data_IF_228433436263
#
_entry.id   IF_228433436263
#
_cell.length_a   1.000
_cell.length_b   1.000
_cell.length_c   1.000
_cell.angle_alpha   90.00
_cell.angle_beta   90.00
_cell.angle_gamma   90.00
#
_symmetry.space_group_name_H-M   'P 1'
#
loop_
_entity.id
_entity.type
_entity.pdbx_description
1 polymer ?
#
# COMPACT_ATOMS: atom_id res chain seq x y z
N UNK A 1 -35.99 18.21 -19.92
CA UNK A 1 -34.63 18.26 -19.61
C UNK A 1 -34.32 17.17 -18.49
N UNK A 2 -33.73 15.97 -18.61
CA UNK A 2 -32.80 14.68 -18.13
C UNK A 2 -32.17 14.95 -17.29
N UNK A 3 -31.91 14.28 -15.58
CA UNK A 3 -31.13 14.15 -15.04
C UNK A 3 -29.51 14.00 -15.46
N UNK A 4 -28.81 14.11 -14.76
CA UNK A 4 -27.21 13.56 -15.33
C UNK A 4 -26.91 12.96 -13.56
N UNK A 5 -26.63 11.37 -13.66
CA UNK A 5 -26.08 10.46 -12.42
C UNK A 5 -24.60 11.40 -12.17
N UNK A 6 -24.84 11.15 -11.17
CA UNK A 6 -23.15 11.14 -10.19
C UNK A 6 -22.57 9.62 -9.98
N UNK A 7 -22.20 9.03 -10.43
CA UNK A 7 -21.01 8.03 -11.03
C UNK A 7 -20.13 8.39 -10.26
N UNK A 8 -19.75 8.02 -9.22
CA UNK A 8 -18.17 7.88 -8.48
C UNK A 8 -17.08 6.97 -9.68
N UNK A 9 -17.05 8.21 -10.44
CA UNK A 9 -15.82 7.58 -11.74
C UNK A 9 -14.38 7.04 -10.51
N UNK A 10 -13.91 6.12 -10.30
CA UNK A 10 -12.77 5.45 -10.04
C UNK A 10 -12.20 5.18 -11.74
N UNK A 11 -10.96 6.25 -11.42
CA UNK A 11 -10.03 5.97 -12.50
C UNK A 11 -9.69 4.91 -12.73
N UNK A 12 -9.27 4.59 -14.48
CA UNK A 12 -8.97 3.64 -14.66
C UNK A 12 -8.25 3.06 -14.45
N UNK A 13 -7.93 1.51 -14.01
CA UNK A 13 -7.22 0.67 -13.33
C UNK A 13 -5.89 0.45 -14.12
N UNK A 14 -4.93 1.03 -13.73
CA UNK A 14 -3.27 1.08 -14.09
C UNK A 14 -3.34 -0.53 -13.23
N UNK A 15 -2.38 -1.46 -14.42
CA UNK A 15 -2.40 -2.94 -13.75
C UNK A 15 -0.50 -2.41 -12.98
N UNK A 16 -1.01 -3.90 -11.96
CA UNK A 16 0.09 -3.53 -10.96
C UNK A 16 1.31 -3.54 -11.88
N UNK A 17 1.35 -4.23 -13.03
CA UNK A 17 2.54 -4.50 -13.75
C UNK A 17 3.17 -3.21 -14.05
N UNK A 18 1.93 -2.03 -14.73
CA UNK A 18 2.57 -0.88 -14.90
C UNK A 18 2.92 -0.45 -13.91
N UNK A 19 2.71 -0.68 -12.59
CA UNK A 19 2.79 0.81 -11.49
C UNK A 19 4.54 -0.23 -10.94
N UNK A 20 5.06 -1.11 -11.46
CA UNK A 20 6.24 -1.90 -11.03
C UNK A 20 7.62 -1.87 -11.80
N UNK A 21 6.75 -1.01 -13.32
CA UNK A 21 7.82 -1.18 -14.72
C UNK A 21 8.45 0.46 -14.31
N UNK A 22 7.95 1.52 -13.64
CA UNK A 22 8.11 3.14 -13.64
C UNK A 22 9.02 3.50 -12.25
N UNK A 23 9.21 1.99 -10.88
CA UNK A 23 9.85 2.77 -9.82
C UNK A 23 11.57 3.30 -10.14
N UNK A 24 11.78 4.43 -9.96
CA UNK A 24 13.01 4.97 -9.81
C UNK A 24 13.23 4.49 -8.09
N UNK A 25 14.82 4.42 -8.06
CA UNK A 25 15.20 4.05 -6.63
C UNK A 25 14.80 4.80 -5.28
N UNK A 26 13.20 3.52 -4.45
CA UNK A 26 13.28 4.43 -3.38
C UNK A 26 13.50 3.75 -2.14
N UNK A 27 13.67 4.40 -1.12
CA UNK A 27 13.61 3.83 0.28
C UNK A 27 12.66 2.72 0.68
N UNK A 28 12.98 1.06 0.66
CA UNK A 28 11.73 0.15 0.42
C UNK A 28 12.02 -0.73 1.41
N UNK A 29 10.84 -1.22 2.58
CA UNK A 29 10.62 -2.32 3.04
C UNK A 29 9.76 -2.95 2.68
N UNK A 30 9.84 -4.69 3.06
CA UNK A 30 9.22 -5.31 3.22
C UNK A 30 9.01 -5.89 4.46
N UNK A 31 7.63 -5.73 5.10
CA UNK A 31 7.33 -5.42 6.33
C UNK A 31 6.48 -6.94 6.42
N UNK A 32 6.92 -8.04 7.03
CA UNK A 32 6.47 -9.55 7.51
C UNK A 32 5.48 -9.41 8.56
N UNK A 33 4.33 -10.77 8.94
CA UNK A 33 3.94 -10.60 9.52
C UNK A 33 4.11 -10.71 10.75
N UNK A 34 4.95 -10.42 11.22
CA UNK A 34 5.72 -10.38 12.47
C UNK A 34 5.70 -8.86 13.23
N UNK A 35 5.69 -7.73 11.83
CA UNK A 35 5.51 -6.38 11.90
C UNK A 35 4.08 -6.11 12.02
N UNK A 36 3.38 -6.58 11.43
CA UNK A 36 1.94 -6.12 10.70
C UNK A 36 1.06 -6.86 11.31
N UNK A 37 0.98 -7.81 11.87
CA UNK A 37 -0.41 -8.62 12.08
C UNK A 37 -0.82 -9.54 10.84
N UNK A 38 -0.79 -9.15 9.60
CA UNK A 38 -0.68 -9.05 8.71
C UNK A 38 -0.49 -10.50 7.81
N UNK A 39 -1.20 -11.44 7.35
CA UNK A 39 -0.57 -12.90 7.10
C UNK A 39 -0.54 -12.51 5.62
N UNK A 40 1.19 -12.37 5.14
CA UNK A 40 1.58 -11.82 3.65
C UNK A 40 3.08 -11.22 4.00
N UNK A 41 3.65 -10.54 3.21
CA UNK A 41 4.15 -8.95 3.23
C UNK A 41 3.30 -7.79 2.50
N UNK A 42 3.92 -7.14 3.62
CA UNK A 42 3.52 -5.34 2.87
C UNK A 42 4.59 -5.10 2.96
N UNK A 43 4.94 -4.34 1.77
CA UNK A 43 5.47 -3.60 1.03
C UNK A 43 4.91 -2.43 1.02
N UNK A 44 6.21 -0.97 1.51
CA UNK A 44 5.72 0.26 2.16
C UNK A 44 7.42 0.79 0.93
N UNK A 45 6.83 1.84 0.85
CA UNK A 45 8.26 3.11 -0.43
C UNK A 45 8.00 4.54 0.30
N UNK A 46 8.86 5.08 0.22
CA UNK A 46 8.62 6.61 0.38
C UNK A 46 8.13 7.02 -1.17
N UNK A 47 7.74 8.56 -1.86
CA UNK A 47 7.34 8.73 -2.56
C UNK A 47 7.79 8.23 -4.30
N UNK A 48 6.94 7.31 -5.07
CA UNK A 48 7.47 7.11 -6.40
C UNK A 48 6.42 7.99 -6.99
N UNK A 49 6.77 8.26 -8.08
CA UNK A 49 6.50 9.19 -9.30
C UNK A 49 5.33 9.74 -9.36
N UNK A 50 4.20 9.56 -10.20
CA UNK A 50 3.23 10.59 -10.51
C UNK A 50 1.93 9.93 -9.51
N UNK A 51 2.02 8.78 -8.38
CA UNK A 51 1.07 7.78 -7.70
C UNK A 51 0.86 8.00 -6.19
N UNK A 52 0.10 8.69 -6.16
CA UNK A 52 -0.17 9.15 -4.74
C UNK A 52 -0.12 7.86 -3.61
N UNK A 53 0.14 8.36 -2.22
CA UNK A 53 0.31 7.13 -1.15
C UNK A 53 -0.35 6.58 -1.10
N UNK A 54 0.53 4.78 -1.21
CA UNK A 54 -0.53 3.44 -0.88
C UNK A 54 1.07 2.90 -0.35
N UNK A 55 0.53 1.50 -0.11
CA UNK A 55 0.87 0.11 0.25
C UNK A 55 0.90 -1.25 -0.51
N UNK A 56 1.86 -1.57 -0.99
CA UNK A 56 1.26 -3.09 -1.93
C UNK A 56 1.43 -4.09 -0.66
N UNK A 57 0.19 -5.49 -0.97
CA UNK A 57 0.33 -6.55 -0.14
C UNK A 57 0.55 -7.76 -1.25
N UNK A 58 1.36 -8.70 -1.05
CA UNK A 58 1.75 -10.16 -1.30
C UNK A 58 1.34 -11.19 -0.42
N UNK A 59 1.02 -12.12 -0.76
CA UNK A 59 1.24 -13.69 -0.50
C UNK A 59 2.47 -13.50 -0.22
N UNK A 60 3.51 -13.40 -1.54
CA UNK A 60 5.18 -14.01 -1.18
C UNK A 60 5.46 -12.68 -1.99
N UNK A 61 6.87 -12.21 -0.88
CA UNK A 61 7.00 -11.10 -1.77
C UNK A 61 7.43 -11.19 -3.16
N UNK A 62 8.08 -10.32 -3.90
CA UNK A 62 8.54 -10.46 -5.55
C UNK A 62 7.99 -9.87 -6.67
N UNK A 63 8.42 -9.03 -7.70
CA UNK A 63 8.25 -8.10 -8.63
C UNK A 63 7.42 -8.85 -9.22
N UNK A 64 7.22 -10.02 -9.59
CA UNK A 64 6.25 -10.74 -10.61
C UNK A 64 4.96 -11.27 -10.07
N UNK A 65 5.36 -11.42 -8.15
CA UNK A 65 3.72 -11.68 -7.40
C UNK A 65 2.62 -11.10 -7.69
N UNK A 66 1.38 -11.76 -8.01
CA UNK A 66 0.22 -10.90 -7.77
C UNK A 66 0.01 -10.52 -6.06
N UNK A 67 -0.74 -9.55 -6.23
CA UNK A 67 -0.69 -8.84 -4.90
C UNK A 67 -1.97 -7.44 -5.14
N UNK A 68 -1.97 -6.71 -3.88
CA UNK A 68 -3.01 -5.84 -4.53
C UNK A 68 -2.15 -4.41 -4.07
N UNK A 69 -2.81 -3.25 -3.96
CA UNK A 69 -2.31 -1.89 -3.46
C UNK A 69 -3.70 -1.15 -2.42
N UNK A 70 -3.38 -0.85 -1.43
CA UNK A 70 -4.19 -0.17 -1.29
C UNK A 70 -3.39 1.46 -0.51
N UNK A 71 -4.61 2.23 -1.06
CA UNK A 71 -4.66 3.64 -0.21
C UNK A 71 -3.72 4.16 0.89
N UNK A 72 -2.93 5.18 1.33
CA UNK A 72 -2.62 5.70 2.74
C UNK A 72 -3.76 6.82 2.54
N UNK A 73 -5.34 6.70 2.28
CA UNK A 73 -6.29 7.61 1.87
C UNK A 73 -7.03 7.73 3.14
N UNK A 74 -7.96 8.38 3.49
CA UNK A 74 -9.24 8.51 4.47
C UNK A 74 -10.62 8.44 3.95
N UNK A 75 -11.61 7.23 3.84
CA UNK A 75 -10.59 5.88 4.37
C UNK A 75 -9.90 5.35 3.43
N UNK A 76 -8.84 4.34 3.49
CA UNK A 76 -7.98 3.77 2.78
C UNK A 76 -9.20 2.68 1.78
N UNK A 77 -8.45 2.63 0.64
CA UNK A 77 -9.48 2.03 -0.20
C UNK A 77 -8.38 1.41 -1.35
N UNK A 78 -8.74 -0.35 -1.48
CA UNK A 78 -7.97 -0.88 -2.99
C UNK A 78 -7.86 -0.15 -4.15
N UNK A 79 -6.68 0.09 -4.63
CA UNK A 79 -6.63 1.43 -6.27
C UNK A 79 -6.25 0.17 -6.99
N UNK A 80 -5.93 -1.21 -7.05
CA UNK A 80 -5.42 -2.18 -7.62
C UNK A 80 -5.51 -3.27 -7.37
N UNK A 81 -5.52 -4.66 -8.12
CA UNK A 81 -5.62 -5.97 -7.34
C UNK A 81 -5.76 -6.95 -8.54
N UNK A 82 -4.70 -7.74 -8.09
CA UNK A 82 -3.77 -8.85 -9.16
C UNK A 82 -4.41 -10.64 -8.71
N UNK A 83 -4.84 -10.42 -7.01
CA UNK A 83 -5.05 -12.31 -6.63
C UNK A 83 -6.42 -12.44 -6.80
N UNK A 84 -6.35 -13.91 -6.86
CA UNK A 84 -7.73 -14.52 -6.86
C UNK A 84 -8.73 -13.88 -5.73
N UNK A 85 -9.87 -13.62 -5.93
CA UNK A 85 -10.97 -13.66 -5.88
C UNK A 85 -10.92 -13.79 -3.69
N UNK A 86 -10.94 -15.13 -3.77
CA UNK A 86 -10.57 -15.93 -2.93
C UNK A 86 -9.87 -15.18 -1.43
N UNK A 87 -8.11 -15.02 -2.14
CA UNK A 87 -7.52 -14.84 -1.24
C UNK A 87 -7.59 -13.13 -1.01
N UNK A 88 -8.33 -12.49 -1.96
CA UNK A 88 -8.42 -10.89 -1.95
C UNK A 88 -9.35 -10.45 -0.92
N UNK A 89 -10.45 -11.38 -0.83
CA UNK A 89 -11.71 -11.12 0.18
C UNK A 89 -10.98 -11.46 1.97
N UNK A 90 -10.29 -12.47 2.00
CA UNK A 90 -9.64 -13.03 2.98
C UNK A 90 -8.89 -11.83 3.19
N UNK A 91 -7.76 -11.09 3.15
CA UNK A 91 -6.80 -10.53 2.88
C UNK A 91 -6.40 -9.06 2.89
N UNK A 92 -7.65 -8.26 2.21
CA UNK A 92 -7.67 -6.90 1.96
C UNK A 92 -8.35 -5.80 3.22
N UNK A 93 -9.45 -6.91 3.90
CA UNK A 93 -9.73 -5.86 5.37
C UNK A 93 -8.87 -5.71 6.03
N UNK A 94 -7.98 -7.15 6.47
CA UNK A 94 -6.34 -6.83 7.24
C UNK A 94 -5.67 -5.64 6.71
N UNK A 95 -5.49 -5.53 5.74
CA UNK A 95 -4.49 -4.74 5.10
C UNK A 95 -5.14 -3.49 5.33
N UNK A 96 -6.53 -3.54 4.61
CA UNK A 96 -7.13 -1.73 4.84
C UNK A 96 -7.36 -1.18 6.47
N UNK A 97 -7.45 -2.03 7.54
CA UNK A 97 -7.49 -1.94 8.74
C UNK A 97 -6.20 -1.36 9.25
N UNK A 98 -5.19 -2.20 9.07
CA UNK A 98 -3.73 -1.75 9.04
C UNK A 98 -3.30 -1.07 8.47
N UNK A 99 -3.40 -0.47 7.70
CA UNK A 99 -3.36 0.89 6.95
C UNK A 99 -4.22 2.60 7.41
N UNK A 100 -5.58 1.70 7.86
CA UNK A 100 -5.95 2.85 8.60
C UNK A 100 -5.81 3.54 10.13
N UNK A 101 -5.06 2.56 10.98
CA UNK A 101 -4.34 2.21 12.19
C UNK A 101 -2.85 3.38 12.00
N UNK A 102 -2.55 3.05 10.99
CA UNK A 102 -1.07 3.61 10.44
C UNK A 102 -0.60 4.85 9.74
N UNK A 103 -2.18 5.07 9.25
CA UNK A 103 -1.88 6.08 8.12
C UNK A 103 -0.74 7.53 8.63
N UNK A 104 -1.19 7.73 9.44
CA UNK A 104 -0.41 9.10 9.60
C UNK A 104 1.05 8.71 9.52
N UNK A 105 1.36 7.57 10.41
CA UNK A 105 3.04 7.38 10.49
C UNK A 105 3.42 6.72 8.80
N UNK A 106 3.02 6.20 7.65
CA UNK A 106 2.98 5.84 7.00
C UNK A 106 2.78 6.72 5.78
N UNK A 107 2.02 7.99 5.60
CA UNK A 107 2.28 9.33 5.65
C UNK A 107 3.03 10.37 5.56
N UNK A 108 4.25 10.17 6.82
CA UNK A 108 5.24 10.62 7.22
C UNK A 108 6.46 10.13 6.58
N UNK A 109 6.23 8.11 6.52
CA UNK A 109 7.84 7.90 5.76
C UNK A 109 7.29 8.18 4.21
N UNK A 110 6.44 8.35 3.67
CA UNK A 110 6.11 8.61 2.36
C UNK A 110 6.69 9.98 2.08
N UNK A 111 6.83 10.69 2.89
CA UNK A 111 6.81 12.28 2.54
C UNK A 111 8.57 12.68 3.01
N UNK A 112 8.54 11.88 3.78
CA UNK A 112 10.19 12.25 4.37
C UNK A 112 11.22 10.50 4.64
N UNK A 113 10.73 10.05 4.08
CA UNK A 113 11.64 8.91 4.75
C UNK A 113 12.75 8.61 4.12
N UNK A 114 12.75 9.23 2.90
CA UNK A 114 14.05 9.34 1.89
C UNK A 114 15.00 10.27 2.37
N UNK A 115 15.00 11.02 3.42
CA UNK A 115 16.05 11.66 3.90
C UNK A 115 16.54 10.95 5.32
N UNK A 116 15.64 10.04 5.65
CA UNK A 116 15.54 8.98 7.15
C UNK A 116 17.25 8.44 7.24
N UNK A 117 18.04 7.99 8.20
CA UNK A 117 18.78 7.97 8.50
C UNK A 117 18.32 6.45 9.33
N UNK A 118 18.81 5.53 8.85
CA UNK A 118 18.61 3.96 9.21
C UNK A 118 17.98 3.84 10.20
N UNK A 119 18.90 4.29 11.71
CA UNK A 119 17.89 4.32 12.97
C UNK A 119 16.55 5.14 13.29
N UNK A 120 16.37 6.12 12.53
CA UNK A 120 14.65 6.37 12.05
C UNK A 120 13.78 5.87 11.22
N UNK A 121 14.57 4.74 10.26
CA UNK A 121 13.93 4.18 9.94
C UNK A 121 13.42 2.78 10.46
N UNK A 122 14.28 2.37 11.19
CA UNK A 122 13.76 1.35 12.43
C UNK A 122 13.14 1.58 13.09
N UNK A 123 13.57 3.02 14.17
CA UNK A 123 12.40 3.40 14.72
C UNK A 123 10.47 3.67 14.29
N UNK A 124 10.65 3.94 12.87
CA UNK A 124 9.51 4.07 12.39
C UNK A 124 8.87 2.69 11.92
N UNK A 125 9.68 1.64 11.81
CA UNK A 125 9.04 0.61 11.59
C UNK A 125 9.00 -0.17 12.62
N UNK A 126 9.13 -0.14 13.81
CA UNK A 126 9.23 -0.05 15.78
C UNK A 126 7.66 0.06 16.14
N UNK A 127 7.40 1.66 15.33
CA UNK A 127 6.05 2.38 16.26
C UNK A 127 4.77 1.65 15.14
N UNK A 128 5.12 0.75 14.19
CA UNK A 128 3.69 0.54 13.52
C UNK A 128 2.96 -0.43 14.06
N UNK A 129 1.60 -0.24 14.03
CA UNK A 129 0.50 -0.78 14.82
C UNK A 129 0.49 -2.13 14.65
N UNK A 130 0.35 -3.19 14.95
CA UNK A 130 -0.24 -4.40 14.48
C UNK A 130 -1.49 -4.48 14.55
N UNK A 131 -2.44 -5.74 13.92
CA UNK A 131 -3.79 -5.84 14.10
C UNK A 131 -3.80 -7.33 14.59
#
# INVERSE_FOLDING_TARGET
MSTADYRTQIPPDISLADELSGEDVVEMANLTSQQTGVPGTIFISTAMGSHGPRVKYFVRPGRTQPGFSVSVANPPAVVANSLPARVFRQRSPQVIEWVSRNRDALLDFWNNGDTWAQPEVNNFIQRLQRI
#
